data_IF_430491586545
#
_entry.id   IF_430491586545
#
_cell.length_a   1.000
_cell.length_b   1.000
_cell.length_c   1.000
_cell.angle_alpha   90.00
_cell.angle_beta   90.00
_cell.angle_gamma   90.00
#
_symmetry.space_group_name_H-M   'P 1'
#
loop_
_entity.id
_entity.type
_entity.pdbx_description
1 polymer ?
#
# COMPACT_ATOMS: atom_id res chain seq x y z
N UNK A 1 -20.15 11.19 1.68
CA UNK A 1 -18.93 10.86 2.33
C UNK A 1 -18.48 9.19 2.55
N UNK A 2 -17.46 9.25 2.11
CA UNK A 2 -16.84 7.49 2.10
C UNK A 2 -16.49 7.74 3.59
N UNK A 3 -16.70 6.69 4.22
CA UNK A 3 -16.43 6.39 5.79
C UNK A 3 -15.05 6.03 5.89
N UNK A 4 -14.00 6.56 6.48
CA UNK A 4 -11.91 6.58 6.67
C UNK A 4 -12.63 5.32 7.54
N UNK A 5 -11.46 4.12 6.79
CA UNK A 5 -11.29 2.96 7.43
C UNK A 5 -10.21 2.96 8.31
N UNK A 6 -9.72 2.41 10.21
CA UNK A 6 -8.93 2.94 11.13
C UNK A 6 -9.14 1.36 10.78
N UNK A 7 -7.13 0.81 10.78
CA UNK A 7 -6.65 -0.07 11.54
C UNK A 7 -5.61 0.07 12.31
N UNK A 8 -6.06 -0.90 13.32
CA UNK A 8 -5.38 -0.82 14.59
C UNK A 8 -3.32 -1.24 14.04
N UNK A 9 -2.18 -0.74 14.56
CA UNK A 9 -1.14 -1.37 14.31
C UNK A 9 -0.84 -2.30 15.38
N UNK A 10 -0.81 -4.06 15.42
CA UNK A 10 -0.56 -4.41 16.86
C UNK A 10 1.40 -5.06 16.74
N UNK A 11 1.59 -5.03 15.44
CA UNK A 11 2.44 -5.58 15.48
C UNK A 11 3.32 -5.45 14.24
N UNK A 12 4.31 -5.50 14.76
CA UNK A 12 5.84 -4.76 14.15
C UNK A 12 5.29 -2.66 14.54
N UNK A 13 5.13 -2.80 15.45
CA UNK A 13 4.71 -0.87 15.18
C UNK A 13 6.03 0.15 15.45
N UNK A 14 6.97 -0.28 15.99
CA UNK A 14 8.26 0.40 15.82
C UNK A 14 8.97 0.78 14.57
N UNK A 15 8.73 1.74 13.89
CA UNK A 15 10.04 2.46 12.72
C UNK A 15 11.67 3.08 13.45
N UNK A 16 12.44 3.08 12.79
CA UNK A 16 13.97 3.93 12.92
C UNK A 16 13.57 4.86 11.54
N UNK A 17 13.32 6.05 11.76
CA UNK A 17 13.59 6.87 10.70
C UNK A 17 14.40 7.79 10.74
N UNK A 18 15.32 8.37 9.92
CA UNK A 18 16.40 9.66 9.59
C UNK A 18 15.36 10.68 9.72
N UNK A 19 16.14 12.01 11.08
CA UNK A 19 15.03 13.33 10.65
C UNK A 19 15.16 13.50 9.78
N UNK A 20 13.75 14.02 8.72
CA UNK A 20 13.57 14.45 7.41
C UNK A 20 13.83 13.79 6.28
N UNK A 21 13.79 12.24 6.73
CA UNK A 21 13.90 10.96 5.45
C UNK A 21 12.73 10.63 5.50
N UNK A 22 12.46 9.44 4.39
CA UNK A 22 11.04 8.43 4.35
C UNK A 22 11.41 7.91 5.40
N UNK A 23 9.64 7.32 6.02
CA UNK A 23 9.37 5.97 6.87
C UNK A 23 10.43 4.88 5.84
N UNK A 24 10.90 4.06 6.78
CA UNK A 24 11.22 3.24 6.40
C UNK A 24 10.36 1.78 6.23
N UNK A 25 10.54 1.05 5.40
CA UNK A 25 9.39 -0.14 5.12
C UNK A 25 9.77 -1.30 6.70
N UNK A 26 10.88 -1.90 7.11
CA UNK A 26 11.31 -2.48 7.93
C UNK A 26 11.13 -1.43 9.58
N UNK A 27 10.70 -2.83 10.22
CA UNK A 27 10.11 -2.44 11.49
C UNK A 27 9.79 -3.83 12.24
N UNK A 28 10.44 -3.15 14.00
CA UNK A 28 10.83 -3.58 15.03
C UNK A 28 9.41 -3.93 16.02
N UNK A 29 9.12 -4.98 16.44
CA UNK A 29 8.13 -5.39 17.22
C UNK A 29 8.28 -4.86 18.64
N UNK A 30 9.19 -4.75 19.18
CA UNK A 30 9.83 -3.74 20.09
C UNK A 30 10.33 -2.49 20.14
N UNK A 31 10.44 -1.60 21.43
CA UNK A 31 11.16 -0.46 21.30
C UNK A 31 12.73 -0.23 21.79
N UNK A 32 13.18 -1.24 22.17
CA UNK A 32 14.65 -1.83 22.85
C UNK A 32 15.02 -2.07 21.17
N UNK A 33 14.77 -3.06 20.18
CA UNK A 33 15.16 -3.50 19.16
C UNK A 33 15.66 -2.18 18.29
N UNK A 34 14.62 -1.63 18.07
CA UNK A 34 14.11 -0.32 17.47
C UNK A 34 15.50 1.33 17.98
N UNK A 35 15.76 0.80 19.36
CA UNK A 35 16.65 1.77 20.08
C UNK A 35 18.10 1.39 19.43
N UNK A 36 18.72 -0.13 19.19
CA UNK A 36 19.07 -1.00 19.38
C UNK A 36 19.80 -0.27 17.94
N UNK A 37 19.45 -1.05 16.86
CA UNK A 37 19.13 -0.22 15.27
C UNK A 37 19.40 1.06 14.91
N UNK A 38 18.74 1.79 15.88
CA UNK A 38 19.19 3.81 15.94
C UNK A 38 20.09 3.80 15.71
N UNK A 39 20.68 3.33 17.20
CA UNK A 39 22.48 3.71 17.89
C UNK A 39 22.96 3.25 16.76
N UNK A 40 22.47 1.66 15.72
CA UNK A 40 24.11 1.21 15.19
C UNK A 40 23.71 1.87 14.15
N UNK A 41 22.61 2.85 13.45
CA UNK A 41 22.37 3.46 12.65
C UNK A 41 23.02 5.39 12.67
N UNK A 42 23.14 5.55 13.61
CA UNK A 42 24.12 6.92 14.04
C UNK A 42 24.99 6.70 14.09
N UNK A 43 26.31 5.25 14.68
CA UNK A 43 27.69 5.17 14.59
C UNK A 43 28.13 5.04 13.29
N UNK A 44 26.85 4.96 12.27
CA UNK A 44 27.29 4.75 10.98
C UNK A 44 26.79 6.18 9.95
N UNK A 45 26.38 6.96 10.64
CA UNK A 45 26.18 8.52 9.86
C UNK A 45 26.06 9.63 11.00
N UNK A 46 27.64 9.85 11.78
CA UNK A 46 27.77 11.03 12.65
C UNK A 46 27.08 12.18 12.64
N UNK A 47 25.94 12.45 13.54
CA UNK A 47 25.35 14.10 13.31
C UNK A 47 24.29 13.66 12.72
N UNK A 48 24.08 12.50 12.49
CA UNK A 48 22.51 12.63 11.73
C UNK A 48 21.41 12.01 13.15
N UNK A 49 20.29 12.64 13.03
CA UNK A 49 19.04 12.44 14.12
C UNK A 49 18.57 11.00 13.94
N UNK A 50 18.08 9.99 14.35
CA UNK A 50 17.51 8.75 13.81
C UNK A 50 16.62 9.14 15.45
N UNK A 51 14.99 8.80 14.59
CA UNK A 51 13.85 8.97 15.59
C UNK A 51 13.00 7.56 15.45
N UNK A 52 12.54 6.98 16.08
CA UNK A 52 12.03 5.92 16.65
C UNK A 52 10.63 6.17 17.14
N UNK A 53 10.02 5.75 15.95
CA UNK A 53 8.57 6.32 15.80
C UNK A 53 7.54 4.57 16.08
N UNK A 54 6.24 4.87 17.16
CA UNK A 54 5.25 3.95 17.29
C UNK A 54 4.18 4.12 16.05
N UNK A 55 3.60 3.42 15.42
CA UNK A 55 2.41 3.47 14.46
C UNK A 55 1.53 3.10 15.49
N UNK A 56 0.43 3.31 16.11
CA UNK A 56 -0.66 3.26 16.77
C UNK A 56 -1.68 2.74 16.04
N UNK A 57 -2.02 3.35 14.88
CA UNK A 57 -2.97 3.06 13.90
C UNK A 57 -2.76 3.72 12.66
N UNK A 58 -3.65 2.77 11.72
CA UNK A 58 -3.22 3.43 10.01
C UNK A 58 -4.94 3.36 9.95
N UNK A 59 -5.23 4.89 9.10
CA UNK A 59 -6.14 5.51 8.56
C UNK A 59 -6.30 5.88 7.11
N UNK A 60 -7.35 5.22 6.47
CA UNK A 60 -7.39 5.01 5.01
C UNK A 60 -8.63 5.32 4.52
N UNK A 61 -9.09 6.45 3.78
CA UNK A 61 -9.89 6.63 3.29
C UNK A 61 -10.16 5.58 1.88
N UNK A 62 -11.50 5.30 0.96
CA UNK A 62 -11.66 4.61 -0.13
C UNK A 62 -11.38 5.21 -1.14
N UNK A 63 -10.65 5.13 -1.80
CA UNK A 63 -10.02 5.78 -2.87
C UNK A 63 -11.13 5.00 -4.12
N UNK A 64 -11.77 6.29 -5.05
CA UNK A 64 -12.75 5.53 -5.49
C UNK A 64 -12.61 5.09 -6.45
N UNK A 65 -13.01 3.66 -7.07
CA UNK A 65 -12.57 2.27 -8.47
C UNK A 65 -13.07 3.79 -9.73
N UNK A 66 -11.77 3.96 -9.68
CA UNK A 66 -11.62 4.67 -11.33
C UNK A 66 -12.72 4.14 -12.55
N UNK A 67 -13.76 4.79 -13.36
CA UNK A 67 -14.59 4.56 -13.98
C UNK A 67 -13.83 3.68 -14.89
N UNK A 68 -13.70 2.42 -15.47
CA UNK A 68 -13.25 1.52 -16.50
C UNK A 68 -13.51 2.56 -17.90
N UNK A 69 -12.71 2.89 -18.67
CA UNK A 69 -12.39 3.74 -19.69
C UNK A 69 -14.21 2.96 -20.35
N UNK A 70 -14.71 4.05 -20.58
CA UNK A 70 -15.84 3.63 -22.06
C UNK A 70 -15.02 3.58 -23.07
N UNK A 71 -15.16 2.15 -22.97
CA UNK A 71 -15.33 1.67 -24.65
C UNK A 71 -15.98 2.78 -25.53
N UNK A 72 -15.27 3.58 -26.35
CA UNK A 72 -16.14 4.40 -27.67
C UNK A 72 -16.35 2.96 -27.93
N UNK A 73 -17.64 2.78 -28.71
CA UNK A 73 -18.19 1.87 -29.39
C UNK A 73 -17.61 1.98 -31.00
N UNK A 74 -16.70 1.17 -31.23
CA UNK A 74 -15.94 1.36 -32.67
C UNK A 74 -16.72 0.64 -33.11
N UNK A 75 -17.04 0.53 -34.62
CA UNK A 75 -17.74 0.21 -35.55
C UNK A 75 -17.41 -0.85 -35.90
N UNK A 76 -17.52 -2.20 -34.70
CA UNK A 76 -16.89 -3.49 -35.21
C UNK A 76 -16.84 -4.32 -34.37
N UNK A 77 -17.95 -4.19 -33.03
CA UNK A 77 -19.21 -5.24 -32.13
C UNK A 77 -20.06 -5.90 -32.83
N UNK A 78 -19.62 -6.88 -33.98
CA UNK A 78 -19.89 -7.83 -34.86
C UNK A 78 -20.32 -9.04 -33.25
N UNK A 79 -21.47 -9.10 -33.32
CA UNK A 79 -21.49 -10.74 -32.69
C UNK A 79 -21.04 -11.89 -33.07
N UNK A 80 -20.56 -13.23 -32.32
CA UNK A 80 -20.25 -14.08 -32.94
C UNK A 80 -21.13 -14.70 -33.42
N UNK A 81 -20.61 -15.09 -35.35
CA UNK A 81 -21.95 -15.66 -36.24
C UNK A 81 -21.39 -17.27 -35.36
N UNK A 82 -22.98 -17.43 -35.22
CA UNK A 82 -23.43 -18.82 -34.42
C UNK A 82 -23.00 -20.08 -35.75
N UNK A 83 -21.96 -21.12 -34.95
CA UNK A 83 -21.50 -21.93 -35.46
C UNK A 83 -22.84 -22.94 -36.32
N UNK A 84 -23.28 -23.05 -37.84
CA UNK A 84 -24.39 -23.88 -38.70
C UNK A 84 -24.51 -25.06 -37.99
N UNK A 85 -25.75 -25.21 -37.97
CA UNK A 85 -26.15 -26.30 -37.61
C UNK A 85 -26.78 -27.27 -38.98
N UNK A 86 -26.20 -28.33 -38.98
CA UNK A 86 -25.63 -29.50 -40.04
C UNK A 86 -27.31 -30.01 -39.99
N UNK A 87 -28.27 -30.10 -40.96
CA UNK A 87 -29.71 -30.98 -41.19
C UNK A 87 -31.08 -30.80 -40.96
N UNK A 88 -31.54 -31.16 -42.03
CA UNK A 88 -33.19 -30.92 -41.74
C UNK A 88 -33.50 -31.08 -42.86
N UNK A 89 -34.16 -32.11 -43.42
CA UNK A 89 -35.47 -32.62 -44.30
C UNK A 89 -34.88 -32.18 -45.49
#
# INVERSE_FOLDING_TARGET
MSEAKIKARQDYPYVVARAGGKLPRFRFQDVGEAGEDAERQSQQRPGATFIVMKEIARVSTPIPAANPPRRSAEPGDHAPRSPGSKGGA
#
